data_IF_224639384832
#
_entry.id   IF_224639384832
#
_cell.length_a   1.000
_cell.length_b   1.000
_cell.length_c   1.000
_cell.angle_alpha   90.00
_cell.angle_beta   90.00
_cell.angle_gamma   90.00
#
_symmetry.space_group_name_H-M   'P 1'
#
loop_
_entity.id
_entity.type
_entity.pdbx_description
1 polymer ?
#
# COMPACT_ATOMS: atom_id res chain seq x y z
N UNK A 1 1.18 -0.57 -22.68
CA UNK A 1 0.76 0.35 -22.76
C UNK A 1 0.71 0.95 -21.34
N UNK A 2 0.43 2.41 -21.45
CA UNK A 2 0.09 3.31 -20.19
C UNK A 2 -1.71 2.69 -19.76
N UNK A 3 -1.88 1.99 -18.89
CA UNK A 3 -3.48 2.31 -18.22
C UNK A 3 -3.84 3.61 -17.83
N UNK A 4 -4.88 4.08 -19.00
CA UNK A 4 -4.95 6.12 -18.02
C UNK A 4 -5.45 6.06 -16.93
N UNK A 5 -6.26 5.19 -16.19
CA UNK A 5 -6.38 5.65 -14.92
C UNK A 5 -5.45 5.07 -13.82
N UNK A 6 -4.42 5.02 -13.75
CA UNK A 6 -3.10 4.98 -12.71
C UNK A 6 -3.09 6.34 -12.60
N UNK A 7 -3.45 6.55 -11.25
CA UNK A 7 -2.84 8.12 -11.06
C UNK A 7 -1.52 8.02 -10.66
N UNK A 8 -1.02 9.07 -11.29
CA UNK A 8 0.85 8.72 -10.94
C UNK A 8 1.25 10.17 -10.19
N UNK A 9 0.28 11.08 -9.65
CA UNK A 9 0.18 12.33 -9.30
C UNK A 9 -0.11 12.25 -7.95
N UNK A 10 0.61 12.57 -6.31
CA UNK A 10 0.53 12.68 -5.06
C UNK A 10 -0.49 13.39 -4.99
N UNK A 11 -0.86 14.17 -4.86
CA UNK A 11 -1.81 15.26 -4.58
C UNK A 11 -3.74 14.28 -5.48
N UNK A 12 -3.40 13.84 -7.07
CA UNK A 12 -4.43 13.72 -7.27
C UNK A 12 -4.72 12.29 -6.16
N UNK A 13 -3.79 11.54 -6.03
CA UNK A 13 -3.86 10.14 -5.13
C UNK A 13 -4.51 10.54 -3.74
N UNK A 14 -4.05 11.77 -3.22
CA UNK A 14 -4.96 12.22 -1.77
C UNK A 14 -6.18 12.86 -2.28
N UNK A 15 -6.48 13.47 -3.20
CA UNK A 15 -8.23 13.34 -3.42
C UNK A 15 -8.94 12.31 -3.72
N UNK A 16 -8.26 11.18 -4.62
CA UNK A 16 -8.68 9.72 -4.66
C UNK A 16 -8.95 8.98 -2.94
N UNK A 17 -7.80 9.32 -2.84
CA UNK A 17 -8.04 8.42 -1.18
C UNK A 17 -8.91 8.97 -0.28
N UNK A 18 -9.46 10.61 -0.01
CA UNK A 18 -10.05 11.30 0.26
C UNK A 18 -11.66 10.70 0.06
N UNK A 19 -11.86 9.89 -1.16
CA UNK A 19 -13.17 9.35 -1.50
C UNK A 19 -13.39 8.64 -1.23
N UNK A 20 -12.80 7.85 -0.63
CA UNK A 20 -13.00 6.21 -0.67
C UNK A 20 -14.02 5.96 0.88
N UNK A 21 -14.66 5.16 0.70
CA UNK A 21 -15.99 4.31 1.07
C UNK A 21 -15.17 4.24 2.75
N UNK A 22 -15.07 4.58 3.49
CA UNK A 22 -14.14 4.28 5.12
C UNK A 22 -15.15 3.36 5.72
N UNK A 23 -16.49 3.85 5.23
CA UNK A 23 -17.32 2.77 6.24
C UNK A 23 -17.97 1.78 5.69
N UNK A 24 -17.35 0.83 4.38
CA UNK A 24 -17.07 -0.35 3.88
C UNK A 24 -15.36 -0.73 3.80
N UNK A 25 -14.83 -1.33 4.69
CA UNK A 25 -13.40 -1.71 4.58
C UNK A 25 -13.01 -2.37 3.58
N UNK A 26 -13.74 -3.69 3.39
CA UNK A 26 -13.87 -4.46 2.36
C UNK A 26 -13.36 -4.10 0.65
N UNK A 27 -14.66 -2.82 0.45
CA UNK A 27 -14.15 -2.40 -0.76
C UNK A 27 -13.27 -0.54 -1.13
N UNK A 28 -13.21 -0.54 0.43
CA UNK A 28 -11.54 0.40 0.48
C UNK A 28 -10.49 -0.33 0.51
N UNK A 29 -10.09 -1.53 0.87
CA UNK A 29 -9.29 -2.14 0.78
C UNK A 29 -9.29 -2.90 -0.96
N UNK A 30 -10.28 -3.43 -1.55
CA UNK A 30 -10.33 -3.62 -2.63
C UNK A 30 -10.03 -2.39 -4.37
N UNK A 31 -10.23 -1.76 -3.73
CA UNK A 31 -9.76 -0.07 -4.60
C UNK A 31 -8.61 -0.16 -4.22
N UNK A 32 -8.30 0.12 -3.20
CA UNK A 32 -6.85 0.32 -2.41
C UNK A 32 -5.63 -1.09 -3.53
N UNK A 33 -5.91 -2.00 -3.02
CA UNK A 33 -5.25 -3.13 -3.97
C UNK A 33 -5.20 -3.38 -5.82
N UNK A 34 -6.08 -2.54 -6.10
CA UNK A 34 -6.60 -2.21 -7.47
C UNK A 34 -5.41 -1.32 -8.11
N UNK A 35 -5.46 0.07 -7.71
CA UNK A 35 -4.91 1.15 -7.97
C UNK A 35 -3.43 1.05 -7.58
N UNK A 36 -2.84 0.29 -6.79
CA UNK A 36 -1.88 -0.02 -6.32
C UNK A 36 -1.29 -0.69 -7.06
N UNK A 37 -1.73 -2.07 -7.56
CA UNK A 37 -1.06 -2.83 -8.61
C UNK A 37 -1.24 -2.59 -9.57
N UNK A 38 -1.99 -0.97 -9.89
CA UNK A 38 -1.92 -0.77 -11.20
C UNK A 38 -0.41 0.33 -11.45
N UNK A 39 -0.19 1.37 -10.18
CA UNK A 39 0.87 2.04 -9.60
C UNK A 39 1.93 0.95 -10.01
N UNK A 40 2.20 -0.85 -9.55
CA UNK A 40 3.31 -1.27 -9.46
C UNK A 40 3.65 -1.67 -10.84
N UNK A 41 2.50 -1.60 -11.76
CA UNK A 41 3.00 -1.95 -13.63
C UNK A 41 2.76 -1.17 -14.33
N UNK A 42 2.54 0.08 -13.39
CA UNK A 42 3.27 1.20 -14.37
C UNK A 42 4.37 1.09 -15.50
N UNK A 43 4.29 1.28 -16.49
CA UNK A 43 5.97 0.67 -17.45
C UNK A 43 6.99 2.42 -17.51
N UNK A 44 6.42 3.27 -16.86
CA UNK A 44 7.75 4.58 -17.05
C UNK A 44 8.51 4.30 -15.54
N UNK A 45 9.58 4.59 -15.35
CA UNK A 45 9.76 5.44 -13.66
C UNK A 45 9.51 6.65 -13.50
N UNK A 46 8.79 6.26 -11.77
CA UNK A 46 8.12 7.31 -11.38
C UNK A 46 8.88 7.85 -10.11
N UNK A 47 9.13 9.11 -10.46
CA UNK A 47 10.51 9.82 -9.72
C UNK A 47 9.56 10.10 -8.18
N UNK A 48 8.05 10.34 -7.72
CA UNK A 48 7.37 10.11 -7.07
C UNK A 48 6.80 8.78 -6.57
N UNK A 49 6.99 7.27 -7.03
CA UNK A 49 6.97 6.40 -6.62
C UNK A 49 6.93 6.64 -5.12
N UNK A 50 8.12 6.88 -4.38
CA UNK A 50 8.08 6.99 -3.07
C UNK A 50 7.13 7.51 -2.06
N UNK A 51 7.24 8.75 -2.77
CA UNK A 51 6.06 9.30 -2.23
C UNK A 51 4.39 8.79 -1.89
N UNK A 52 4.15 8.35 -3.95
CA UNK A 52 2.93 7.46 -4.07
C UNK A 52 2.66 6.46 -3.05
N UNK A 53 3.93 5.27 -2.56
CA UNK A 53 3.96 4.28 -1.66
C UNK A 53 3.86 4.75 -0.51
N UNK A 54 3.99 6.41 -0.22
CA UNK A 54 3.66 6.40 1.44
C UNK A 54 2.20 6.71 1.67
N UNK A 55 1.49 7.23 0.56
CA UNK A 55 0.13 7.68 0.87
C UNK A 55 -0.85 5.90 0.80
N UNK A 56 -0.19 5.44 0.30
CA UNK A 56 -0.47 3.82 0.34
C UNK A 56 -0.44 3.25 1.64
N UNK A 57 0.88 3.31 1.90
CA UNK A 57 1.13 2.79 3.45
C UNK A 57 0.07 3.55 4.33
N UNK A 58 0.05 4.61 4.40
CA UNK A 58 -0.98 5.56 5.60
C UNK A 58 -2.40 4.72 5.46
N UNK A 59 -2.99 4.94 3.94
CA UNK A 59 -4.42 3.91 4.27
C UNK A 59 -4.28 2.64 5.00
N UNK A 60 -3.56 1.83 4.26
CA UNK A 60 -2.98 0.51 5.10
C UNK A 60 -2.83 0.63 6.62
N UNK A 61 -2.49 0.94 6.98
CA UNK A 61 -2.07 1.22 8.45
C UNK A 61 -3.58 1.60 9.05
N UNK A 62 -4.78 2.03 8.73
CA UNK A 62 -5.86 2.73 8.87
C UNK A 62 -6.69 0.68 8.81
N UNK A 63 -6.22 0.60 7.51
CA UNK A 63 -7.36 -0.85 7.20
C UNK A 63 -6.58 -2.37 8.37
N UNK A 64 -5.49 -1.88 8.85
CA UNK A 64 -4.88 -2.95 9.70
C UNK A 64 -5.38 -2.87 11.06
N UNK A 65 -5.71 -1.49 11.37
CA UNK A 65 -6.45 -0.94 12.65
C UNK A 65 -7.66 -1.05 13.21
N UNK A 66 -8.09 -1.01 11.48
CA UNK A 66 -9.95 -1.43 11.69
C UNK A 66 -9.58 -3.28 11.70
N UNK A 67 -9.19 -3.81 11.39
CA UNK A 67 -9.04 -5.32 10.94
C UNK A 67 -8.76 -6.11 12.79
N UNK A 68 -8.14 -5.19 12.98
CA UNK A 68 -7.66 -5.32 14.72
C UNK A 68 -8.57 -5.18 15.57
N UNK A 69 -9.23 -3.70 15.75
CA UNK A 69 -9.95 -3.20 16.78
C UNK A 69 -11.58 -3.95 16.78
N UNK A 70 -12.00 -5.05 15.75
CA UNK A 70 -13.02 -6.24 15.66
C UNK A 70 -13.32 -6.94 16.95
N UNK A 71 -13.35 -6.21 18.61
CA UNK A 71 -13.75 -6.75 19.42
C UNK A 71 -15.52 -7.09 19.54
N UNK A 72 -15.67 -8.60 19.35
CA UNK A 72 -17.42 -9.25 18.99
C UNK A 72 -17.15 -10.49 18.45
N UNK A 73 -17.90 -11.78 18.88
CA UNK A 73 -18.06 -12.31 18.07
C UNK A 73 -18.97 -12.29 16.89
N UNK A 74 -18.28 -12.42 15.89
CA UNK A 74 -19.22 -11.92 14.10
C UNK A 74 -19.90 -13.26 13.62
N UNK A 75 -21.07 -12.73 13.30
CA UNK A 75 -22.18 -13.90 12.36
C UNK A 75 -21.23 -14.37 11.69
N UNK A 76 -21.66 -15.50 11.00
CA UNK A 76 -21.23 -16.20 10.37
C UNK A 76 -20.81 -15.43 8.51
N UNK A 77 -21.48 -14.34 8.37
CA UNK A 77 -21.47 -13.34 7.60
C UNK A 77 -20.15 -12.50 7.50
N UNK A 78 -20.42 -12.28 8.55
CA UNK A 78 -19.23 -10.85 9.42
C UNK A 78 -17.89 -11.45 9.65
N UNK A 79 -18.34 -13.41 10.02
CA UNK A 79 -16.88 -13.79 9.93
C UNK A 79 -15.95 -14.03 8.46
N UNK A 80 -16.75 -14.05 7.45
CA UNK A 80 -16.67 -14.33 6.00
C UNK A 80 -15.77 -12.74 5.62
N UNK A 81 -16.79 -11.88 5.83
CA UNK A 81 -16.18 -10.48 5.42
C UNK A 81 -14.99 -9.96 5.84
N UNK A 82 -14.96 -10.57 7.46
CA UNK A 82 -13.53 -10.47 7.94
C UNK A 82 -12.19 -11.30 7.42
N UNK A 83 -12.75 -12.14 6.94
CA UNK A 83 -11.18 -12.97 6.44
C UNK A 83 -10.94 -12.71 4.92
N UNK A 84 -12.61 -12.12 3.80
CA UNK A 84 -12.02 -11.82 2.81
C UNK A 84 -11.33 -10.45 3.04
N UNK A 85 -11.42 -9.50 3.93
CA UNK A 85 -10.55 -8.63 4.24
C UNK A 85 -9.47 -8.66 4.69
N UNK A 86 -9.00 -9.61 5.39
CA UNK A 86 -7.77 -10.15 6.10
C UNK A 86 -6.93 -10.42 4.32
N UNK A 87 -7.40 -11.45 3.73
CA UNK A 87 -7.13 -11.18 2.79
C UNK A 87 -6.46 -10.37 1.27
N UNK A 88 -7.00 -9.41 1.58
CA UNK A 88 -7.19 -8.07 0.94
C UNK A 88 -5.84 -7.68 1.31
N UNK A 89 -5.91 -7.18 2.42
CA UNK A 89 -5.02 -6.67 3.35
C UNK A 89 -3.33 -7.32 3.10
N UNK A 90 -3.37 -8.37 3.34
CA UNK A 90 -2.38 -9.36 3.04
C UNK A 90 -2.14 -8.89 2.03
N UNK A 91 -2.65 -8.95 0.45
CA UNK A 91 -2.16 -8.86 -0.96
C UNK A 91 -2.13 -7.30 -1.15
N UNK A 92 -2.68 -6.38 -0.63
CA UNK A 92 -1.91 -4.89 -0.37
C UNK A 92 -0.41 -4.92 0.28
N UNK A 93 -0.58 -5.73 1.43
CA UNK A 93 1.20 -5.87 1.89
C UNK A 93 1.91 -6.16 0.97
N UNK A 94 2.04 -7.38 0.55
CA UNK A 94 3.28 -7.82 -0.87
C UNK A 94 2.79 -6.77 -1.94
N UNK A 95 2.42 -6.09 -2.61
CA UNK A 95 2.46 -4.80 -3.39
C UNK A 95 2.92 -4.21 -2.89
N UNK A 96 2.77 -3.20 -1.79
CA UNK A 96 3.47 -2.05 -0.96
C UNK A 96 4.95 -2.59 -0.93
N UNK A 97 5.05 -3.89 -0.64
CA UNK A 97 6.82 -4.32 -0.29
C UNK A 97 6.98 -4.57 -1.74
N UNK A 98 6.95 -4.85 -2.91
CA UNK A 98 7.09 -5.05 -4.08
C UNK A 98 6.87 -3.66 -4.98
N UNK A 99 6.01 -2.77 -4.58
CA UNK A 99 6.49 -0.94 -4.80
C UNK A 99 7.68 -0.42 -3.94
N UNK A 100 7.83 -0.57 -2.96
CA UNK A 100 9.16 -0.74 -2.29
C UNK A 100 10.44 -0.72 -2.80
N UNK A 101 10.46 -2.19 -3.54
CA UNK A 101 11.80 -2.65 -3.76
C UNK A 101 12.01 -2.08 -5.27
N UNK A 102 10.73 -2.06 -5.93
CA UNK A 102 11.03 -1.03 -7.15
C UNK A 102 11.51 0.37 -6.74
N UNK A 103 11.03 1.18 -6.06
CA UNK A 103 11.65 1.99 -5.60
C UNK A 103 13.12 2.41 -5.60
N UNK A 104 13.54 1.67 -4.23
CA UNK A 104 15.10 0.98 -3.67
C UNK A 104 15.37 0.89 -5.36
N UNK A 105 15.17 0.15 -6.05
CA UNK A 105 15.97 -0.19 -7.02
C UNK A 105 16.04 0.54 -8.37
N UNK A 106 15.55 1.68 -8.20
CA UNK A 106 15.57 2.84 -9.19
C UNK A 106 16.06 4.03 -8.64
N UNK A 107 16.28 3.51 -7.61
CA UNK A 107 17.27 4.60 -7.19
C UNK A 107 18.42 4.24 -6.49
N UNK A 108 19.35 2.70 -6.73
CA UNK A 108 20.33 2.72 -6.78
C UNK A 108 20.91 2.25 -8.15
N UNK A 109 20.06 2.37 -9.28
CA UNK A 109 20.88 3.14 -10.69
C UNK A 109 21.13 4.48 -10.41
N UNK A 110 21.04 5.64 -9.30
CA UNK A 110 21.88 6.71 -9.11
C UNK A 110 22.75 6.05 -7.96
N UNK A 111 23.55 6.62 -8.17
CA UNK A 111 25.09 5.90 -7.09
C UNK A 111 24.60 6.64 -5.06
N UNK A 112 23.72 5.82 -4.58
CA UNK A 112 23.64 6.40 -3.62
C UNK A 112 24.92 6.17 -1.92
N UNK A 113 24.78 7.28 -1.43
CA UNK A 113 25.84 7.07 -0.13
C UNK A 113 25.14 5.96 1.05
N UNK A 114 26.36 5.30 1.38
CA UNK A 114 26.00 4.04 2.05
C UNK A 114 24.96 4.07 3.15
N UNK A 115 25.08 5.58 3.64
CA UNK A 115 24.61 5.65 4.99
C UNK A 115 22.72 5.98 4.87
N UNK A 116 22.33 6.60 3.14
CA UNK A 116 20.95 6.13 3.32
C UNK A 116 20.47 5.52 2.87
N UNK A 117 21.31 3.86 2.88
CA UNK A 117 21.10 2.98 2.16
C UNK A 117 20.78 1.92 3.21
N UNK A 118 21.70 1.87 4.41
CA UNK A 118 21.06 1.70 6.01
C UNK A 118 20.08 2.20 6.70
N UNK A 119 19.71 3.36 6.48
CA UNK A 119 18.57 3.75 7.13
C UNK A 119 17.38 3.38 6.36
N UNK A 120 16.82 2.92 5.06
CA UNK A 120 15.83 2.39 4.49
C UNK A 120 15.62 1.12 4.67
N UNK A 121 17.21 0.30 4.38
CA UNK A 121 16.69 -1.27 5.18
C UNK A 121 16.54 -1.14 6.37
N UNK A 122 17.07 -0.58 7.08
CA UNK A 122 16.94 -0.99 8.73
C UNK A 122 15.47 -0.24 8.76
N UNK A 123 14.67 0.81 8.78
CA UNK A 123 12.98 1.06 8.87
C UNK A 123 12.69 0.03 8.05
N UNK A 124 12.63 -0.97 6.46
CA UNK A 124 12.29 -1.53 5.96
C UNK A 124 12.13 -3.14 7.19
N UNK A 125 13.12 -3.67 7.39
CA UNK A 125 13.56 -4.38 8.47
C UNK A 125 12.68 -4.40 9.60
N UNK A 126 12.79 -3.23 10.18
CA UNK A 126 11.86 -2.82 11.48
C UNK A 126 10.26 -2.96 11.36
N UNK A 127 10.00 -2.67 10.39
CA UNK A 127 8.72 -2.65 9.78
C UNK A 127 8.23 -4.44 10.10
N UNK A 128 9.05 -5.02 9.54
CA UNK A 128 8.78 -6.55 9.39
C UNK A 128 9.20 -7.59 10.70
N UNK A 129 9.92 -6.80 11.45
CA UNK A 129 10.31 -7.66 12.75
C UNK A 129 9.45 -7.30 14.08
N UNK A 130 8.28 -6.33 13.53
CA UNK A 130 7.56 -6.22 14.74
C UNK A 130 5.88 -6.57 14.82
N UNK A 131 5.86 -7.96 13.74
CA UNK A 131 5.22 -8.84 13.73
C UNK A 131 5.04 -10.25 14.75
#
# INVERSE_FOLDING_TARGET
MENPNTITSPDELREWMDELPIANPLLTAENLLLSLQLLNRHPGALSELPELLSLYLHMFGDLLDLLRSGTGKPSAVGRRARADLDETVQQINKELAFGYKRAILARQAIPMPREVAAEILTNGLNFLANE
#
